data_IF_589619813378
#
_entry.id   IF_589619813378
#
_cell.length_a   1.000
_cell.length_b   1.000
_cell.length_c   1.000
_cell.angle_alpha   90.00
_cell.angle_beta   90.00
_cell.angle_gamma   90.00
#
_symmetry.space_group_name_H-M   'P 1'
#
loop_
_entity.id
_entity.type
_entity.pdbx_description
1 polymer ?
#
# COMPACT_ATOMS: atom_id res chain seq x y z
N UNK A 1 -7.67 8.41 3.40
CA UNK A 1 -6.42 8.88 3.49
C UNK A 1 -5.56 7.79 2.53
N UNK A 2 -5.71 7.51 1.05
CA UNK A 2 -4.62 6.33 0.71
C UNK A 2 -2.90 7.15 0.56
N UNK A 3 -2.25 6.48 1.53
CA UNK A 3 -0.90 6.81 1.23
C UNK A 3 -0.77 5.35 0.23
N UNK A 4 -0.94 5.25 -1.13
CA UNK A 4 -0.33 4.96 -2.18
C UNK A 4 1.13 4.88 -1.93
N UNK A 5 1.82 3.74 -1.69
CA UNK A 5 2.65 3.35 -1.31
C UNK A 5 4.00 3.12 -2.94
N UNK A 6 3.05 3.95 -3.96
CA UNK A 6 3.44 4.17 -5.20
C UNK A 6 4.16 5.74 -4.72
N UNK A 7 5.39 5.55 -4.64
CA UNK A 7 5.69 7.24 -4.94
C UNK A 7 6.02 7.51 -6.95
N UNK A 8 4.73 8.21 -7.43
CA UNK A 8 4.50 8.33 -8.55
C UNK A 8 6.06 8.79 -9.06
N UNK A 9 6.44 8.61 -9.50
CA UNK A 9 8.02 8.58 -10.34
C UNK A 9 7.42 9.24 -12.13
N UNK A 10 6.65 9.86 -12.39
CA UNK A 10 6.05 10.48 -13.82
C UNK A 10 5.62 11.57 -13.88
N UNK A 11 6.26 12.62 -14.38
CA UNK A 11 5.96 14.01 -15.06
C UNK A 11 5.67 15.37 -14.18
N UNK A 12 6.75 15.87 -14.31
CA UNK A 12 5.98 17.24 -14.28
C UNK A 12 7.64 18.30 -14.69
N UNK A 13 6.93 18.76 -16.19
CA UNK A 13 8.02 19.25 -16.83
C UNK A 13 8.47 20.30 -15.95
N UNK A 14 9.69 20.55 -15.64
CA UNK A 14 10.37 21.34 -15.26
C UNK A 14 10.63 21.39 -13.73
N UNK A 15 10.34 20.37 -12.74
CA UNK A 15 10.68 20.56 -11.39
C UNK A 15 11.53 19.33 -10.82
N UNK A 16 12.58 19.52 -10.37
CA UNK A 16 13.73 18.62 -9.32
C UNK A 16 12.64 18.01 -8.39
N UNK A 17 12.38 16.65 -8.51
CA UNK A 17 12.09 16.18 -7.32
C UNK A 17 12.64 15.91 -6.16
N UNK A 18 11.92 16.62 -5.12
CA UNK A 18 12.28 16.74 -3.81
C UNK A 18 11.12 16.39 -2.47
N UNK A 19 11.64 15.85 -1.22
CA UNK A 19 11.32 16.15 -0.28
C UNK A 19 10.91 17.48 0.69
N UNK A 20 10.10 17.97 1.32
CA UNK A 20 10.09 18.88 1.88
C UNK A 20 9.08 18.27 3.67
N UNK A 21 9.73 18.98 4.92
CA UNK A 21 9.80 18.64 5.62
C UNK A 21 9.96 19.59 7.03
N UNK A 22 8.86 20.35 7.18
CA UNK A 22 8.40 21.61 7.46
C UNK A 22 9.66 22.76 6.84
N UNK A 23 10.19 23.78 7.02
CA UNK A 23 10.61 24.44 6.00
C UNK A 23 12.03 23.34 5.23
N UNK A 24 12.62 22.64 5.85
CA UNK A 24 13.77 21.54 5.09
C UNK A 24 13.37 21.39 3.78
N UNK A 25 13.70 21.30 2.62
CA UNK A 25 14.18 20.81 1.54
C UNK A 25 15.19 20.08 1.06
N UNK A 26 14.83 18.95 0.65
CA UNK A 26 16.01 17.75 0.48
C UNK A 26 15.89 18.18 -1.18
N UNK A 27 16.53 18.06 -1.52
CA UNK A 27 16.55 17.64 -3.05
C UNK A 27 17.00 16.41 -3.63
N UNK A 28 17.36 15.31 -3.22
CA UNK A 28 17.13 14.30 -3.67
C UNK A 28 17.40 13.50 -2.15
N UNK A 29 16.63 12.34 -1.65
CA UNK A 29 15.85 11.88 -0.51
C UNK A 29 15.75 10.62 -0.77
N UNK A 30 16.23 9.94 0.09
CA UNK A 30 15.78 8.23 -0.04
C UNK A 30 14.14 8.00 0.50
N UNK A 31 13.83 6.88 -0.58
CA UNK A 31 12.07 6.94 -0.35
C UNK A 31 11.80 6.21 0.03
N UNK A 32 12.53 4.77 1.17
CA UNK A 32 12.10 4.42 2.47
C UNK A 32 12.13 4.83 3.42
N UNK A 33 12.84 6.13 3.81
CA UNK A 33 13.55 7.32 4.93
C UNK A 33 11.88 7.91 5.03
N UNK A 34 11.65 8.66 3.97
CA UNK A 34 10.49 9.16 3.38
C UNK A 34 9.51 8.80 3.95
N UNK A 35 9.29 7.40 3.69
CA UNK A 35 8.10 6.42 3.72
C UNK A 35 8.23 6.39 5.20
N UNK A 36 9.45 6.01 6.27
CA UNK A 36 9.26 5.87 7.40
C UNK A 36 9.02 7.32 8.07
N UNK A 37 9.65 8.60 7.95
CA UNK A 37 9.48 9.70 8.45
C UNK A 37 8.08 9.85 8.68
N UNK A 38 7.30 10.09 7.21
CA UNK A 38 5.53 9.78 7.01
C UNK A 38 4.97 8.99 7.91
N UNK A 39 5.14 8.13 8.22
CA UNK A 39 4.78 7.02 9.24
C UNK A 39 4.75 7.41 10.75
N UNK A 40 6.25 7.69 11.04
CA UNK A 40 6.69 8.47 12.47
C UNK A 40 5.75 9.80 12.44
N UNK A 41 5.55 10.53 11.75
CA UNK A 41 4.60 11.94 11.63
C UNK A 41 2.96 11.56 11.83
N UNK A 42 2.63 10.66 10.92
CA UNK A 42 1.12 10.07 11.16
C UNK A 42 0.77 9.18 12.50
N UNK A 43 2.13 8.52 13.15
CA UNK A 43 1.93 8.15 14.39
C UNK A 43 1.76 8.79 16.20
N UNK A 44 2.63 10.27 15.36
CA UNK A 44 2.90 11.22 16.44
C UNK A 44 1.52 11.79 16.40
N UNK A 45 1.31 12.39 15.37
CA UNK A 45 -0.52 12.69 14.90
C UNK A 45 -1.75 12.28 15.77
N UNK A 46 -1.48 10.93 15.45
CA UNK A 46 -2.50 9.64 15.83
C UNK A 46 -2.42 10.07 17.64
N UNK A 47 -0.99 10.16 18.06
CA UNK A 47 -0.95 9.86 19.66
C UNK A 47 -1.22 11.58 20.43
N UNK A 48 -1.31 12.62 19.56
CA UNK A 48 -1.42 13.78 20.22
C UNK A 48 -3.21 13.96 20.17
N UNK A 49 -3.96 13.20 19.08
CA UNK A 49 -5.40 13.83 17.95
C UNK A 49 -6.09 13.13 18.08
N UNK A 50 -5.97 11.67 19.11
CA UNK A 50 -6.95 10.28 18.95
C UNK A 50 -7.16 10.55 20.26
N UNK A 51 -8.76 9.33 20.91
CA UNK A 51 -9.20 9.11 21.98
C UNK A 51 -9.55 7.42 21.70
N UNK A 52 -9.16 6.90 23.08
CA UNK A 52 -9.05 5.55 23.66
C UNK A 52 -10.28 4.80 22.85
N UNK A 53 -11.98 5.74 21.91
CA UNK A 53 -12.94 5.51 21.85
C UNK A 53 -12.60 4.82 20.63
N UNK A 54 -11.70 5.32 19.52
CA UNK A 54 -11.98 5.27 18.25
C UNK A 54 -10.98 4.04 18.24
N UNK A 55 -11.67 3.78 16.57
CA UNK A 55 -11.05 2.37 16.15
C UNK A 55 -9.97 3.00 15.03
N UNK A 56 -8.64 2.41 15.10
CA UNK A 56 -7.47 2.88 14.17
C UNK A 56 -7.44 1.62 13.54
N UNK A 57 -7.44 1.20 11.88
CA UNK A 57 -6.73 0.15 10.93
C UNK A 57 -5.77 1.06 9.96
N UNK A 58 -5.25 0.02 10.01
CA UNK A 58 -3.81 0.58 9.05
C UNK A 58 -3.60 -0.66 7.65
N UNK A 59 -4.32 -0.18 6.62
CA UNK A 59 -4.03 -1.53 5.53
C UNK A 59 -2.80 -1.42 5.39
N UNK A 60 -1.95 -2.73 5.17
CA UNK A 60 -0.81 -2.48 5.02
C UNK A 60 -0.96 -3.33 3.24
N UNK A 61 0.48 -3.26 2.72
CA UNK A 61 1.13 -3.38 1.59
C UNK A 61 0.40 -4.42 0.80
N UNK A 62 0.03 -3.53 -0.88
CA UNK A 62 -0.65 -4.55 -1.56
C UNK A 62 0.34 -4.28 -2.86
N UNK A 63 0.62 -5.52 -3.59
CA UNK A 63 1.86 -6.05 -4.39
C UNK A 63 0.87 -5.48 -5.82
N UNK A 64 2.04 -5.15 -6.29
CA UNK A 64 2.02 -4.89 -8.05
C UNK A 64 2.53 -6.25 -8.92
N UNK A 65 2.05 -6.50 -9.83
CA UNK A 65 2.53 -7.91 -10.45
C UNK A 65 2.84 -7.45 -11.68
N UNK A 66 4.26 -7.03 -12.19
CA UNK A 66 4.51 -6.45 -13.55
C UNK A 66 5.84 -7.85 -14.00
N UNK A 67 5.81 -8.30 -14.93
CA UNK A 67 6.19 -8.89 -15.31
C UNK A 67 7.24 -8.45 -16.81
N UNK A 68 8.48 -9.20 -16.87
CA UNK A 68 9.15 -8.58 -18.04
C UNK A 68 9.61 -7.35 -18.52
N UNK A 69 9.67 -6.88 -16.76
CA UNK A 69 10.03 -5.17 -16.55
C UNK A 69 9.30 -4.70 -15.50
N UNK A 70 9.37 -3.61 -15.05
CA UNK A 70 8.53 -2.64 -14.04
C UNK A 70 7.79 -1.75 -14.74
N UNK A 71 7.39 -1.08 -14.60
CA UNK A 71 5.89 -0.02 -14.68
C UNK A 71 6.36 1.14 -15.44
N UNK A 72 7.75 1.64 -15.79
CA UNK A 72 8.46 2.34 -16.68
C UNK A 72 9.46 1.57 -17.72
N UNK A 73 9.32 0.32 -17.64
CA UNK A 73 10.14 -0.24 -18.44
C UNK A 73 9.91 -1.78 -19.10
N UNK A 74 8.65 -1.49 -19.56
CA UNK A 74 7.45 -2.67 -20.61
C UNK A 74 7.32 -3.50 -19.29
N UNK A 75 6.76 -3.51 -18.08
CA UNK A 75 6.00 -4.31 -17.48
C UNK A 75 4.26 -5.02 -17.67
N UNK A 76 4.30 -5.94 -17.70
CA UNK A 76 3.20 -6.51 -17.96
C UNK A 76 2.37 -7.55 -17.01
N UNK A 77 0.62 -7.50 -17.31
CA UNK A 77 0.39 -8.22 -16.31
C UNK A 77 -0.75 -9.43 -17.25
N UNK A 78 -1.18 -8.75 -18.60
CA UNK A 78 -2.40 -9.20 -19.33
C UNK A 78 -2.58 -10.39 -19.65
N UNK A 79 -1.41 -11.42 -19.16
CA UNK A 79 -1.50 -12.96 -19.21
C UNK A 79 -1.77 -13.65 -17.79
N UNK A 80 -2.04 -13.00 -17.01
CA UNK A 80 -2.10 -13.43 -15.62
C UNK A 80 -3.61 -13.81 -15.35
N UNK A 81 -4.24 -14.40 -15.68
CA UNK A 81 -5.80 -15.02 -15.57
C UNK A 81 -6.23 -15.67 -14.57
N UNK A 82 -4.81 -16.41 -13.43
CA UNK A 82 -5.52 -17.63 -12.68
C UNK A 82 -4.86 -16.98 -11.45
N UNK A 83 -5.13 -16.67 -10.06
CA UNK A 83 -4.24 -16.73 -9.10
C UNK A 83 -3.33 -17.81 -8.88
N UNK A 84 -2.19 -17.00 -8.38
CA UNK A 84 -0.79 -18.31 -7.49
C UNK A 84 -1.48 -19.35 -6.77
N UNK A 85 -1.53 -20.66 -6.96
CA UNK A 85 -1.58 -21.54 -6.11
C UNK A 85 -0.26 -22.27 -5.40
N UNK A 86 1.01 -21.83 -5.40
CA UNK A 86 1.84 -22.57 -4.76
C UNK A 86 2.89 -21.49 -5.10
N UNK A 87 4.01 -20.87 -3.77
CA UNK A 87 5.42 -20.19 -4.40
C UNK A 87 5.29 -19.08 -4.01
N UNK A 88 4.15 -18.38 -3.98
CA UNK A 88 4.15 -16.72 -3.92
C UNK A 88 4.31 -16.46 -2.60
N UNK A 89 5.44 -16.37 -2.26
CA UNK A 89 6.21 -15.61 -1.01
C UNK A 89 6.69 -14.91 -1.72
N UNK A 90 6.55 -13.48 -1.42
CA UNK A 90 7.20 -12.27 -1.91
C UNK A 90 8.88 -13.13 -1.68
N UNK A 91 9.76 -12.60 -2.73
CA UNK A 91 11.33 -13.09 -2.46
C UNK A 91 11.57 -12.29 -1.81
N UNK A 92 11.21 -11.08 -0.75
CA UNK A 92 11.32 -10.67 0.67
C UNK A 92 10.47 -9.93 1.24
N UNK A 93 10.11 -9.90 2.41
CA UNK A 93 8.72 -9.13 2.62
C UNK A 93 9.22 -7.55 2.62
N UNK A 94 8.38 -6.92 2.34
CA UNK A 94 8.17 -5.57 1.92
C UNK A 94 8.90 -5.14 3.12
N UNK A 95 9.93 -4.13 2.72
CA UNK A 95 10.99 -2.86 3.67
C UNK A 95 10.05 -1.79 4.58
N UNK A 96 8.85 -1.73 3.88
CA UNK A 96 7.52 -1.06 3.81
C UNK A 96 6.31 -1.20 5.00
N UNK A 97 6.24 -2.63 4.78
CA UNK A 97 5.86 -3.20 5.97
C UNK A 97 6.44 -3.50 6.77
N UNK A 98 7.61 -3.85 7.41
CA UNK A 98 8.77 -3.89 8.39
C UNK A 98 8.68 -2.67 9.10
N UNK A 99 8.53 -1.58 8.55
CA UNK A 99 8.81 -0.28 8.41
C UNK A 99 7.22 0.24 9.43
N UNK A 100 6.02 -0.27 8.87
CA UNK A 100 4.69 -0.25 9.87
C UNK A 100 4.17 -1.02 10.78
N UNK A 101 4.90 -2.05 11.00
CA UNK A 101 5.10 -2.53 11.70
C UNK A 101 5.52 -2.30 13.23
N UNK A 102 7.31 -1.69 12.74
CA UNK A 102 7.65 -0.91 13.78
C UNK A 102 7.30 -0.02 14.31
N UNK A 103 6.63 1.01 13.51
CA UNK A 103 5.92 2.31 13.82
C UNK A 103 4.72 2.26 14.73
N UNK A 104 3.96 0.65 14.43
CA UNK A 104 2.57 0.53 14.94
C UNK A 104 3.31 0.07 16.77
N UNK A 105 3.96 -0.63 16.49
CA UNK A 105 4.73 -1.41 17.49
C UNK A 105 4.86 -0.27 18.59
N UNK A 106 5.57 1.18 17.99
CA UNK A 106 5.84 1.83 19.17
C UNK A 106 5.06 2.82 18.96
N UNK A 107 3.65 2.72 18.75
CA UNK A 107 2.85 3.61 19.15
C UNK A 107 1.74 3.49 20.79
N UNK A 108 1.58 4.23 21.06
CA UNK A 108 0.59 4.32 22.42
C UNK A 108 -1.07 3.87 22.34
N UNK A 109 -1.21 4.01 20.74
CA UNK A 109 -2.80 3.69 20.40
C UNK A 109 -2.82 2.87 20.37
N UNK A 110 -3.60 1.77 20.03
CA UNK A 110 -3.68 0.42 19.87
C UNK A 110 -3.85 0.44 18.14
N UNK A 111 -3.17 0.03 17.16
CA UNK A 111 -3.38 -0.32 15.88
C UNK A 111 -4.07 -1.19 15.25
N UNK A 112 -5.36 -1.56 14.80
CA UNK A 112 -5.41 -2.91 13.80
C UNK A 112 -5.06 -2.77 12.23
N UNK A 113 -3.66 -3.89 12.30
CA UNK A 113 -2.90 -3.97 10.88
C UNK A 113 -3.40 -5.02 10.33
N UNK A 114 -4.07 -4.37 9.05
CA UNK A 114 -4.63 -5.24 8.20
C UNK A 114 -3.79 -5.79 7.64
N UNK A 115 -2.96 -6.90 7.95
CA UNK A 115 -1.97 -7.22 6.77
C UNK A 115 -2.08 -7.48 5.31
N UNK A 116 -3.10 -7.08 4.34
CA UNK A 116 -3.02 -7.95 3.07
C UNK A 116 -1.74 -8.20 2.07
N UNK A 117 -0.69 -7.76 2.70
CA UNK A 117 0.63 -8.26 1.80
C UNK A 117 0.48 -9.59 0.81
N UNK A 118 0.00 -10.50 1.78
CA UNK A 118 0.40 -12.20 1.52
C UNK A 118 -0.83 -12.51 0.68
N UNK A 119 -2.28 -12.11 0.96
CA UNK A 119 -3.08 -12.27 0.33
C UNK A 119 -3.01 -11.61 -1.56
N UNK A 120 -2.72 -10.42 -1.31
CA UNK A 120 -2.67 -9.53 -2.80
C UNK A 120 -1.63 -10.38 -3.02
N UNK A 121 -0.53 -10.84 -2.67
CA UNK A 121 1.17 -11.10 -3.53
C UNK A 121 0.38 -12.56 -4.28
N UNK A 122 -1.04 -13.47 -4.18
CA UNK A 122 -1.39 -14.51 -4.82
C UNK A 122 -2.27 -14.26 -5.68
N UNK A 123 -2.50 -12.87 -5.89
CA UNK A 123 -3.43 -12.71 -7.30
C UNK A 123 -3.18 -11.66 -8.09
N UNK A 124 -2.20 -12.42 -8.65
CA UNK A 124 -1.29 -11.44 -10.17
C UNK A 124 -3.03 -11.63 -10.95
N UNK A 125 -3.63 -12.45 -11.17
CA UNK A 125 -4.85 -12.36 -11.79
C UNK A 125 -6.08 -10.99 -11.69
N UNK A 126 -5.91 -10.31 -10.47
CA UNK A 126 -6.94 -9.01 -10.49
C UNK A 126 -6.35 -7.87 -10.72
N UNK A 127 -5.55 -7.70 -11.70
CA UNK A 127 -5.49 -6.40 -12.24
C UNK A 127 -5.92 -5.80 -13.64
N UNK A 128 -6.42 -4.69 -13.76
CA UNK A 128 -6.86 -4.12 -14.87
C UNK A 128 -6.13 -4.37 -15.83
N UNK A 129 -4.68 -4.45 -15.69
CA UNK A 129 -3.89 -4.83 -17.49
C UNK A 129 -4.38 -3.67 -18.26
N UNK A 130 -4.74 -4.39 -19.33
CA UNK A 130 -4.86 -3.68 -20.38
C UNK A 130 -6.09 -2.54 -20.62
N UNK A 131 -7.20 -3.34 -19.33
CA UNK A 131 -8.51 -2.67 -19.18
C UNK A 131 -8.43 -1.15 -18.31
N UNK A 132 -6.85 -0.98 -17.62
CA UNK A 132 -6.72 0.26 -16.90
C UNK A 132 -6.33 1.43 -17.51
N UNK A 133 -7.42 2.53 -16.64
CA UNK A 133 -7.51 3.80 -17.77
C UNK A 133 -5.80 4.28 -17.39
N UNK A 134 -5.25 3.55 -18.28
CA UNK A 134 -3.49 4.32 -18.34
C UNK A 134 -3.55 5.18 -20.25
N UNK A 135 -3.56 6.57 -19.97
CA UNK A 135 -3.64 7.63 -20.90
C UNK A 135 -2.17 7.39 -22.06
N UNK A 136 -1.94 6.24 -22.15
CA UNK A 136 -0.83 5.95 -23.00
C UNK A 136 -0.66 4.72 -23.61
N UNK A 137 -1.01 4.61 -24.67
CA UNK A 137 -0.67 3.39 -25.57
C UNK A 137 0.60 2.56 -24.87
N UNK A 138 0.26 1.26 -24.81
CA UNK A 138 1.32 0.65 -24.56
C UNK A 138 1.83 0.24 -22.72
N UNK A 139 1.29 0.80 -22.01
CA UNK A 139 1.64 1.10 -20.49
C UNK A 139 0.23 0.13 -19.54
N UNK A 140 0.36 -0.89 -18.93
CA UNK A 140 -0.80 -1.60 -18.58
C UNK A 140 -0.86 -0.98 -16.89
N UNK A 141 -1.68 -1.48 -16.47
CA UNK A 141 -2.15 -1.23 -15.10
C UNK A 141 -1.67 -2.41 -14.55
N UNK A 142 -0.82 -3.09 -13.31
CA UNK A 142 -0.45 -3.98 -12.70
C UNK A 142 -0.47 -3.74 -11.05
N UNK A 143 -1.23 -2.45 -10.63
CA UNK A 143 -1.10 -1.95 -9.48
C UNK A 143 -2.37 -1.54 -8.93
N UNK A 144 -3.24 -1.34 -9.79
CA UNK A 144 -4.80 -1.67 -8.96
C UNK A 144 -5.02 -2.42 -9.74
N UNK A 145 -6.37 -2.77 -9.11
CA UNK A 145 -7.02 -3.56 -8.65
C UNK A 145 -8.82 -3.44 -9.08
N UNK A 146 -8.96 -4.71 -10.22
CA UNK A 146 -10.47 -4.60 -10.69
C UNK A 146 -11.55 -4.97 -9.71
N UNK A 147 -12.99 -4.12 -9.65
CA UNK A 147 -13.88 -4.43 -9.17
C UNK A 147 -15.22 -5.06 -9.74
N UNK A 148 -15.84 -6.38 -9.49
CA UNK A 148 -15.65 -7.24 -8.14
C UNK A 148 -14.31 -7.70 -7.95
N UNK A 149 -13.51 -7.83 -6.99
CA UNK A 149 -12.04 -8.07 -6.72
C UNK A 149 -11.69 -8.16 -5.60
N UNK A 150 -10.20 -8.23 -5.65
CA UNK A 150 -9.21 -8.14 -4.01
C UNK A 150 -9.86 -7.38 -3.06
N UNK A 151 -10.15 -6.13 -3.74
CA UNK A 151 -10.49 -4.44 -2.58
C UNK A 151 -11.85 -5.50 -1.55
N UNK A 152 -13.02 -5.87 -2.49
CA UNK A 152 -14.16 -7.00 -1.74
C UNK A 152 -13.70 -7.37 -0.65
N UNK A 153 -12.59 -8.34 -0.65
CA UNK A 153 -12.03 -9.07 0.31
C UNK A 153 -11.64 -7.99 1.70
N UNK A 154 -10.90 -7.10 1.39
CA UNK A 154 -10.09 -5.93 2.28
C UNK A 154 -11.44 -5.47 2.65
N UNK A 155 -12.56 -4.98 2.29
CA UNK A 155 -13.81 -4.70 3.01
C UNK A 155 -14.37 -5.70 3.92
N UNK A 156 -14.53 -6.89 3.22
CA UNK A 156 -15.30 -8.02 4.38
C UNK A 156 -14.06 -8.17 5.18
N UNK A 157 -12.79 -8.08 5.56
CA UNK A 157 -11.70 -8.04 6.82
C UNK A 157 -12.24 -6.81 8.10
N UNK A 158 -12.16 -5.67 7.62
CA UNK A 158 -12.66 -4.48 7.74
C UNK A 158 -14.17 -4.98 8.61
N UNK A 159 -14.97 -5.43 7.72
CA UNK A 159 -16.35 -5.63 8.88
C UNK A 159 -16.05 -6.33 9.17
N UNK A 160 -15.24 -7.55 9.32
CA UNK A 160 -14.87 -8.76 10.48
C UNK A 160 -14.46 -8.10 11.50
N UNK A 161 -13.58 -7.19 11.22
CA UNK A 161 -12.84 -6.01 12.01
C UNK A 161 -13.78 -5.25 13.50
N UNK A 162 -14.62 -4.83 12.68
CA UNK A 162 -15.67 -4.31 13.15
C UNK A 162 -16.68 -4.89 14.13
N UNK A 163 -17.16 -5.91 13.74
CA UNK A 163 -18.26 -6.64 14.33
C UNK A 163 -17.34 -7.54 15.47
N UNK A 164 -16.08 -7.69 14.98
CA UNK A 164 -15.25 -8.66 16.24
C UNK A 164 -15.30 -7.70 17.55
N UNK A 165 -14.67 -6.11 17.42
CA UNK A 165 -13.99 -5.10 18.47
C UNK A 165 -16.02 -5.15 18.87
N UNK A 166 -16.68 -5.07 18.50
CA UNK A 166 -18.35 -4.96 19.20
C UNK A 166 -18.52 -5.70 20.00
N UNK A 167 -18.59 -6.97 19.37
CA UNK A 167 -18.99 -8.02 20.81
C UNK A 167 -17.76 -8.47 21.44
N UNK A 168 -16.21 -7.78 21.45
CA UNK A 168 -15.36 -7.80 22.53
C UNK A 168 -15.75 -6.40 23.55
N UNK A 169 -16.55 -5.68 23.45
CA UNK A 169 -17.61 -4.78 24.03
C UNK A 169 -18.76 -4.88 24.74
N UNK A 170 -19.20 -5.57 24.55
CA UNK A 170 -20.59 -6.38 25.10
C UNK A 170 -20.34 -7.31 26.16
#
# INVERSE_FOLDING_TARGET
>A
MELQGHLRRDFCWCRKNYYKEGDQIYPKFDAVEAYRRALKTWAKWINENMSREKLIIYRGYSSAHYRGGDWDSGGSCNKESEPVSKGAILGNYPLKMKIVEEVIKEMQFPVVLLNVTQSTNFRKDGHPSVYGKVGKKGKQDCSHWCLPGVPDAWNELIYATLVLQQWAKA
#
